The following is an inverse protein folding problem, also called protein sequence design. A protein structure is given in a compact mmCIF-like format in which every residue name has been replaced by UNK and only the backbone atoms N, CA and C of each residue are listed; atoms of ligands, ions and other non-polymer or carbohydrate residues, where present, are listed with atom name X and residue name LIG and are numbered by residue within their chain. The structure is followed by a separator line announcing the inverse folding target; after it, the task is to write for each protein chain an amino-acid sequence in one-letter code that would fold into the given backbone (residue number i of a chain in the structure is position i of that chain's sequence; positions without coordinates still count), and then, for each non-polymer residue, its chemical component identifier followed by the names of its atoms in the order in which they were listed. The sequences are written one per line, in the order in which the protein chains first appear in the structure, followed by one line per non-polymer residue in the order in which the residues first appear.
data_IF_087396987470
#
_entry.id   IF_087396987470
#
_cell.length_a   1.000
_cell.length_b   1.000
_cell.length_c   1.000
_cell.angle_alpha   90.00
_cell.angle_beta   90.00
_cell.angle_gamma   90.00
#
_symmetry.space_group_name_H-M   'P 1'
#
loop_
_entity.id
_entity.type
_entity.pdbx_description
1 polymer ?
#
# COMPACT_ATOMS: atom_id res chain seq x y z
N UNK A 1 23.77 20.09 2.02
CA UNK A 1 25.14 19.58 2.42
C UNK A 1 25.45 18.14 3.12
N UNK A 2 24.15 17.84 3.93
CA UNK A 2 23.45 16.90 4.89
C UNK A 2 24.36 15.40 4.36
N UNK A 3 24.20 14.93 3.14
CA UNK A 3 24.78 13.85 2.09
C UNK A 3 26.49 13.92 2.65
N UNK A 4 26.93 14.62 2.51
CA UNK A 4 28.71 14.47 1.75
C UNK A 4 29.24 14.24 4.07
N UNK A 5 28.48 14.55 4.54
CA UNK A 5 28.69 15.18 5.74
C UNK A 5 28.81 13.84 6.46
N UNK A 6 27.32 13.39 6.38
CA UNK A 6 27.04 12.02 6.71
C UNK A 6 27.57 10.55 6.18
N UNK A 7 28.17 10.78 5.07
CA UNK A 7 29.22 10.02 4.59
C UNK A 7 30.74 9.66 5.16
N UNK A 8 30.81 11.27 5.24
CA UNK A 8 32.05 11.39 6.48
C UNK A 8 32.03 10.86 7.77
N UNK A 9 30.72 10.73 8.45
CA UNK A 9 30.59 10.73 9.83
C UNK A 9 30.64 8.80 9.89
N UNK A 10 29.86 8.17 9.10
CA UNK A 10 30.01 6.63 8.39
C UNK A 10 31.24 6.27 8.39
N UNK A 11 31.93 6.83 7.60
CA UNK A 11 33.44 6.55 7.28
C UNK A 11 34.44 7.02 8.88
N UNK A 12 34.01 7.62 9.36
CA UNK A 12 34.66 7.84 10.96
C UNK A 12 34.54 6.91 12.00
N UNK A 13 33.23 6.35 11.79
CA UNK A 13 32.59 5.69 12.86
C UNK A 13 32.82 4.13 12.35
N UNK A 14 32.78 3.93 11.08
CA UNK A 14 33.31 2.65 10.44
C UNK A 14 34.35 1.82 10.77
N UNK A 15 35.55 2.98 10.57
CA UNK A 15 36.73 3.08 10.58
C UNK A 15 37.46 2.85 9.35
N UNK A 16 36.49 3.08 8.03
CA UNK A 16 36.56 3.22 7.17
C UNK A 16 37.97 4.12 6.37
N UNK A 17 38.85 3.61 5.61
CA UNK A 17 40.01 4.18 4.95
C UNK A 17 40.40 4.55 3.41
N UNK A 18 39.11 3.82 3.28
CA UNK A 18 39.03 3.75 1.19
C UNK A 18 37.89 4.49 0.88
N UNK A 19 37.63 5.24 -0.08
CA UNK A 19 36.07 5.69 -0.52
C UNK A 19 35.29 4.74 -1.48
N UNK A 20 35.60 3.29 -1.41
CA UNK A 20 34.89 2.33 -1.30
C UNK A 20 34.01 1.31 -0.61
N UNK A 21 35.21 1.87 0.75
CA UNK A 21 33.93 1.44 1.78
C UNK A 21 33.08 2.48 2.22
N UNK A 22 33.74 3.72 2.42
CA UNK A 22 32.77 4.63 2.49
C UNK A 22 30.89 4.91 0.93
N UNK A 23 31.43 4.54 -0.15
CA UNK A 23 30.85 4.47 -0.90
C UNK A 23 29.64 3.20 -0.41
N UNK A 24 30.29 1.76 -0.07
CA UNK A 24 29.20 1.14 0.30
C UNK A 24 28.41 0.90 1.34
N UNK A 25 28.87 1.72 2.28
CA UNK A 25 28.16 2.07 3.65
C UNK A 25 27.11 2.61 3.25
N UNK A 26 27.28 4.12 2.61
CA UNK A 26 26.25 4.40 2.08
C UNK A 26 25.24 3.84 1.10
N UNK A 27 25.77 3.59 -0.16
CA UNK A 27 24.26 2.66 -0.32
C UNK A 27 23.64 1.32 0.12
N UNK A 28 24.53 0.82 1.44
CA UNK A 28 23.87 -0.22 2.19
C UNK A 28 23.12 0.73 2.78
N UNK A 29 23.09 1.79 2.85
CA UNK A 29 22.29 2.21 3.95
C UNK A 29 20.69 2.92 3.34
N UNK A 30 21.08 3.39 2.40
CA UNK A 30 20.06 3.99 1.41
C UNK A 30 18.92 2.59 0.58
N UNK A 31 19.50 1.26 0.90
CA UNK A 31 19.05 -0.15 0.69
C UNK A 31 18.30 -0.65 1.42
N UNK A 32 18.53 -0.08 2.96
CA UNK A 32 18.16 -0.61 3.98
C UNK A 32 16.75 1.00 4.49
N UNK A 33 16.92 1.92 4.13
CA UNK A 33 15.74 3.02 4.13
C UNK A 33 14.47 2.50 3.01
N UNK A 34 15.23 2.66 1.75
CA UNK A 34 14.30 1.72 0.94
C UNK A 34 13.82 0.47 1.26
N UNK A 35 14.17 -0.33 2.18
CA UNK A 35 13.36 -1.86 2.15
C UNK A 35 12.10 -1.88 3.02
N UNK A 36 12.66 -0.36 4.78
CA UNK A 36 11.78 0.36 4.99
C UNK A 36 10.23 0.39 4.75
N UNK A 37 10.97 1.82 3.33
CA UNK A 37 9.37 2.07 2.91
C UNK A 37 8.92 1.09 1.81
N UNK A 38 9.51 0.36 1.08
CA UNK A 38 8.74 -1.11 0.61
C UNK A 38 8.27 -1.86 1.51
N UNK A 39 8.63 -2.24 2.38
CA UNK A 39 7.27 -2.52 3.76
C UNK A 39 6.54 -1.87 4.02
N UNK A 40 6.59 -0.61 4.24
CA UNK A 40 5.71 0.72 4.67
C UNK A 40 4.46 0.27 3.07
N UNK A 41 4.91 0.44 2.04
CA UNK A 41 3.88 0.70 1.14
C UNK A 41 3.10 -1.20 0.72
N UNK A 42 3.99 -1.86 1.28
CA UNK A 42 3.52 -3.22 0.80
C UNK A 42 2.25 -3.34 2.21
N UNK A 43 2.30 -3.20 2.82
CA UNK A 43 1.43 -2.50 4.24
C UNK A 43 -0.33 -1.89 3.91
N UNK A 44 0.32 -0.71 3.34
CA UNK A 44 -0.65 -0.27 2.52
C UNK A 44 -1.52 -0.72 1.75
N UNK A 45 -0.90 -1.40 0.48
CA UNK A 45 -1.60 -2.54 -0.42
C UNK A 45 -2.41 -3.64 0.38
N UNK A 46 -1.71 -4.08 1.26
CA UNK A 46 -2.76 -4.79 1.95
C UNK A 46 -4.03 -4.27 2.87
N UNK A 47 -3.67 -3.48 3.55
CA UNK A 47 -4.68 -2.82 4.16
C UNK A 47 -5.40 -2.17 3.42
N UNK A 48 -5.58 -1.23 1.83
CA UNK A 48 -6.59 -1.12 0.72
C UNK A 48 -7.70 -2.16 0.52
N UNK A 49 -6.86 -3.26 0.46
CA UNK A 49 -7.05 -4.67 0.03
C UNK A 49 -8.02 -4.95 0.89
N UNK A 50 -7.98 -4.89 2.20
CA UNK A 50 -9.10 -5.82 2.92
C UNK A 50 -9.97 -4.94 3.48
N UNK A 51 -9.85 -3.41 3.26
CA UNK A 51 -10.70 -2.74 3.16
C UNK A 51 -11.88 -2.58 1.73
N UNK A 52 -11.56 -2.94 0.62
CA UNK A 52 -12.12 -3.36 -0.06
C UNK A 52 -13.14 -4.51 -0.27
N UNK A 53 -12.44 -5.65 0.35
CA UNK A 53 -12.72 -7.19 1.19
C UNK A 53 -14.28 -6.66 1.64
N UNK A 54 -13.75 -5.71 2.95
CA UNK A 54 -15.23 -4.64 3.87
C UNK A 54 -16.19 -4.45 2.36
N UNK A 55 -16.08 -3.66 2.15
CA UNK A 55 -17.08 -2.77 1.05
C UNK A 55 -18.09 -3.72 -0.03
N UNK A 56 -16.55 -5.06 -0.32
CA UNK A 56 -18.05 -5.63 -0.75
C UNK A 56 -18.97 -6.58 -0.28
N UNK A 57 -18.12 -6.84 1.03
CA UNK A 57 -19.32 -7.58 2.20
C UNK A 57 -20.57 -6.44 2.38
N UNK A 58 -20.17 -5.21 2.52
CA UNK A 58 -21.15 -4.67 2.37
C UNK A 58 -22.50 -4.21 1.51
N UNK A 59 -21.60 -4.21 0.49
CA UNK A 59 -22.22 -3.98 -0.69
C UNK A 59 -23.51 -5.69 -1.30
N UNK A 60 -22.73 -6.49 -0.33
CA UNK A 60 -23.34 -7.74 -1.01
C UNK A 60 -24.73 -8.14 0.09
N UNK A 61 -23.88 -7.34 1.84
CA UNK A 61 -25.47 -7.79 2.54
C UNK A 61 -26.72 -6.82 1.91
N UNK A 62 -25.90 -5.39 1.59
CA UNK A 62 -27.45 -4.15 0.97
C UNK A 62 -27.90 -4.84 0.01
N UNK A 63 -27.11 -5.41 -1.43
CA UNK A 63 -28.13 -6.14 -2.59
C UNK A 63 -28.89 -6.89 -1.80
N UNK A 64 -28.48 -8.23 -0.72
CA UNK A 64 -29.24 -9.16 -0.49
C UNK A 64 -30.48 -8.91 0.48
N UNK A 65 -30.70 -7.84 0.58
CA UNK A 65 -31.96 -6.68 1.55
C UNK A 65 -32.58 -6.44 0.34
N UNK A 66 -32.16 -5.67 -0.25
CA UNK A 66 -32.62 -5.03 -1.65
C UNK A 66 -33.41 -5.60 -2.17
N UNK A 67 -32.94 -7.42 -2.72
CA UNK A 67 -33.49 -8.48 -3.40
C UNK A 67 -34.85 -8.92 -2.33
N UNK A 68 -34.96 -9.24 -0.78
CA UNK A 68 -35.20 -9.57 0.29
C UNK A 68 -36.31 -9.00 0.24
N UNK A 69 -36.65 -7.21 0.38
CA UNK A 69 -37.59 -6.74 0.78
C UNK A 69 -38.45 -6.71 1.15
N UNK A 70 -39.55 -7.63 0.11
CA UNK A 70 -40.81 -7.87 0.06
C UNK A 70 -40.76 -8.99 1.03
N UNK A 71 -40.04 -9.37 1.57
CA UNK A 71 -39.53 -10.53 2.38
C UNK A 71 -39.58 -9.77 4.46
N UNK A 72 -38.64 -8.53 4.05
CA UNK A 72 -38.32 -8.09 4.75
C UNK A 72 -39.52 -6.92 4.87
N UNK A 73 -40.36 -6.48 4.61
CA UNK A 73 -41.74 -5.92 4.54
C UNK A 73 -42.71 -6.99 5.46
N UNK A 74 -43.05 -8.05 5.44
CA UNK A 74 -43.53 -9.15 6.20
C UNK A 74 -43.22 -8.78 7.06
N UNK A 75 -42.12 -9.10 7.71
CA UNK A 75 -41.26 -9.01 9.04
C UNK A 75 -41.27 -7.75 10.08
N UNK A 76 -41.19 -6.34 9.13
CA UNK A 76 -40.82 -5.29 9.55
C UNK A 76 -41.42 -4.29 9.04
N UNK A 77 -42.01 -2.87 9.70
CA UNK A 77 -42.44 -1.77 9.31
C UNK A 77 -41.72 -1.21 8.56
N UNK A 78 -41.57 -1.49 7.59
CA UNK A 78 -40.94 -0.32 6.29
C UNK A 78 -41.33 0.42 5.84
N UNK A 79 -40.87 1.71 5.78
CA UNK A 79 -41.53 3.15 4.89
C UNK A 79 -41.91 3.42 3.92
N UNK A 80 -42.40 3.74 3.48
CA UNK A 80 -42.43 4.15 2.32
C UNK A 80 -41.27 5.17 1.40
N UNK A 81 -40.16 4.95 1.01
CA UNK A 81 -39.17 5.55 0.75
C UNK A 81 -37.93 4.88 1.48
N UNK A 82 -37.31 3.52 1.82
CA UNK A 82 -36.69 2.99 2.83
C UNK A 82 -36.22 1.89 1.49
N UNK A 83 -36.83 1.50 0.41
CA UNK A 83 -36.19 1.22 -0.66
C UNK A 83 -35.40 2.30 -1.44
N UNK A 84 -35.15 3.34 -1.26
CA UNK A 84 -34.89 4.31 -2.39
C UNK A 84 -33.10 4.55 -1.51
N UNK A 85 -33.33 4.75 -0.14
CA UNK A 85 -32.32 4.85 0.77
C UNK A 85 -31.20 3.52 0.44
N UNK A 86 -31.70 2.42 0.19
CA UNK A 86 -31.08 1.00 0.30
C UNK A 86 -30.55 0.95 -1.37
N UNK A 87 -31.24 1.75 -2.05
CA UNK A 87 -30.56 1.69 -3.08
C UNK A 87 -29.43 2.70 -3.63
N UNK A 88 -29.89 4.05 -3.26
CA UNK A 88 -28.41 5.37 -2.84
C UNK A 88 -27.72 4.54 -2.19
N UNK A 89 -27.79 4.10 -0.92
CA UNK A 89 -26.93 3.69 -0.27
C UNK A 89 -25.74 2.67 -0.98
N UNK A 90 -26.31 1.68 -1.85
CA UNK A 90 -25.40 0.44 -2.68
C UNK A 90 -24.21 1.57 -3.71
N UNK A 91 -25.16 2.13 -4.59
CA UNK A 91 -24.48 2.86 -5.37
C UNK A 91 -23.53 3.90 -4.47
N UNK A 92 -23.75 4.08 -3.22
CA UNK A 92 -22.43 5.06 -2.71
C UNK A 92 -21.52 4.48 -2.34
N UNK A 93 -21.79 2.93 -1.93
CA UNK A 93 -20.94 2.21 -1.31
C UNK A 93 -20.10 1.51 -3.06
N UNK A 94 -20.88 1.29 -4.10
CA UNK A 94 -20.30 1.18 -5.50
C UNK A 94 -18.84 2.00 -5.89
N UNK A 95 -19.31 3.30 -5.48
CA UNK A 95 -18.08 4.45 -5.77
C UNK A 95 -17.27 4.73 -5.18
N UNK A 96 -17.60 4.47 -3.79
CA UNK A 96 -15.94 4.24 -2.85
C UNK A 96 -15.37 3.13 -3.08
N UNK A 97 -15.43 1.65 -3.47
CA UNK A 97 -15.52 0.66 -3.36
C UNK A 97 -14.64 0.57 -4.80
N UNK A 98 -14.94 1.56 -6.09
CA UNK A 98 -14.49 1.49 -7.59
C UNK A 98 -13.19 2.48 -7.15
N UNK A 99 -13.39 3.52 -6.55
CA UNK A 99 -11.73 4.68 -5.86
C UNK A 99 -11.18 3.88 -5.48
N UNK A 100 -11.50 2.94 -4.09
CA UNK A 100 -10.38 2.15 -3.57
C UNK A 100 -9.81 1.27 -4.35
N UNK A 101 -10.42 0.81 -5.32
CA UNK A 101 -9.88 -0.12 -6.32
C UNK A 101 -8.81 0.30 -7.20
N UNK A 102 -8.97 1.25 -7.69
CA UNK A 102 -8.28 2.04 -8.80
C UNK A 102 -6.81 2.11 -7.55
N UNK A 103 -7.54 3.05 -6.72
CA UNK A 103 -5.96 3.74 -5.27
C UNK A 103 -5.20 2.17 -5.48
N UNK A 104 -5.89 1.20 -5.20
CA UNK A 104 -4.95 -0.24 -4.97
C UNK A 104 -4.11 -0.62 -6.22
N UNK A 105 -4.98 -0.79 -7.51
CA UNK A 105 -4.19 -0.55 -8.75
C UNK A 105 -2.85 -0.03 -8.95
N UNK A 106 -2.75 1.36 -8.47
CA UNK A 106 -2.01 2.43 -8.81
C UNK A 106 -0.60 2.02 -7.61
N UNK A 107 -1.24 1.78 -6.53
CA UNK A 107 -0.12 1.18 -5.21
C UNK A 107 0.65 0.10 -5.40
N UNK A 108 -0.05 -1.04 -6.49
CA UNK A 108 0.65 -2.25 -6.78
C UNK A 108 1.59 -1.96 -7.79
N UNK A 109 1.56 -0.87 -8.95
CA UNK A 109 2.11 -0.52 -10.00
C UNK A 109 3.40 0.41 -9.53
N UNK A 110 3.09 1.35 -8.37
CA UNK A 110 4.41 1.77 -7.75
C UNK A 110 5.33 1.10 -6.82
N UNK A 111 4.68 0.22 -5.88
CA UNK A 111 5.29 -1.20 -5.08
C UNK A 111 5.93 -2.07 -6.67
N UNK A 112 5.88 -2.31 -7.67
CA UNK A 112 6.40 -3.12 -8.27
C UNK A 112 7.55 -2.02 -8.90
N UNK A 113 6.91 -0.49 -9.30
CA UNK A 113 8.54 0.02 -9.43
C UNK A 113 9.44 0.13 -8.67
N UNK A 114 9.07 0.22 -7.63
CA UNK A 114 9.64 0.32 -6.35
C UNK A 114 10.95 -1.16 -5.89
N UNK A 115 9.94 -2.32 -6.59
CA UNK A 115 10.86 -3.16 -6.32
C UNK A 115 12.11 -3.62 -7.23
N UNK A 116 12.21 -3.25 -8.65
CA UNK A 116 12.93 -2.70 -9.82
C UNK A 116 14.04 -2.07 -9.36
N UNK A 117 13.85 -0.64 -8.71
CA UNK A 117 14.24 -0.16 -8.36
C UNK A 117 15.26 -0.32 -6.95
N UNK A 118 14.78 -1.09 -6.15
CA UNK A 118 15.59 -1.70 -4.71
C UNK A 118 16.46 -3.16 -5.27
N UNK A 119 15.93 -3.59 -6.08
CA UNK A 119 16.49 -4.92 -6.71
C UNK A 119 17.83 -4.01 -7.10
N UNK A 120 17.83 -3.44 -8.23
CA UNK A 120 18.86 -2.32 -8.70
C UNK A 120 19.89 -2.13 -8.09
N UNK A 121 19.58 -1.75 -6.65
CA UNK A 121 20.12 -0.86 -5.67
C UNK A 121 21.16 -2.15 -4.85
N UNK A 122 20.48 -3.08 -4.84
CA UNK A 122 21.19 -4.57 -3.94
C UNK A 122 22.16 -5.24 -4.58
N UNK A 123 21.94 -5.22 -5.82
CA UNK A 123 22.95 -5.89 -6.87
C UNK A 123 24.16 -5.16 -6.76
N UNK A 124 24.09 -3.28 -7.19
CA UNK A 124 24.89 -2.40 -7.19
C UNK A 124 25.16 -2.58 -5.56
N UNK A 125 25.26 -2.61 -4.57
CA UNK A 125 25.85 -2.85 -3.53
C UNK A 125 26.54 -4.25 -3.26
N UNK A 126 25.82 -5.65 -3.95
CA UNK A 126 26.55 -6.90 -3.77
C UNK A 126 28.35 -6.88 -4.66
N UNK A 127 28.04 -5.82 -5.63
CA UNK A 127 29.56 -5.31 -6.05
C UNK A 127 31.06 -5.23 -4.96
N UNK A 128 30.14 -4.90 -4.36
CA UNK A 128 31.77 -3.98 -3.14
C UNK A 128 32.00 -5.37 -2.60
N UNK A 129 30.88 -6.79 -2.28
CA UNK A 129 31.64 -7.82 -1.82
C UNK A 129 32.29 -8.81 -2.87
N UNK A 130 32.63 -8.51 -3.58
CA UNK A 130 33.16 -9.12 -5.01
C UNK A 130 34.55 -8.92 -4.61
N UNK A 131 34.80 -7.64 -4.34
CA UNK A 131 36.02 -7.21 -3.91
C UNK A 131 37.44 -7.78 -3.14
#
# INVERSE_FOLDING_TARGET
MDGLVRLLELAYSSGAIYISDVMHFGFQREVQEERGWFSYLNGWCVHVADRLAYLDGIIQELEFCFNHMSEAQLLMELRSGDAIVLVDSIMYFKAIREFEAEKLANLRLFLQASAMHLERRMLFVARFNAV
#
